data_IF_605881611551
#
_entry.id   IF_605881611551
#
_cell.length_a   1.000
_cell.length_b   1.000
_cell.length_c   1.000
_cell.angle_alpha   90.00
_cell.angle_beta   90.00
_cell.angle_gamma   90.00
#
_symmetry.space_group_name_H-M   'P 1'
#
loop_
_entity.id
_entity.type
_entity.pdbx_description
1 polymer ?
#
# COMPACT_ATOMS: atom_id res chain seq x y z
N UNK A 1 12.90 2.50 -0.94
CA UNK A 1 12.24 2.93 -2.65
C UNK A 1 12.95 4.64 -2.33
N UNK A 2 12.56 5.70 -2.71
CA UNK A 2 12.77 7.12 -2.18
C UNK A 2 11.44 7.07 -2.23
N UNK A 3 10.68 8.29 -1.49
CA UNK A 3 9.75 8.72 -0.85
C UNK A 3 9.32 8.38 1.05
N UNK A 4 7.70 8.75 0.93
CA UNK A 4 7.60 8.26 2.12
C UNK A 4 6.52 7.12 2.12
N UNK A 5 5.66 6.63 2.68
CA UNK A 5 5.26 5.31 3.00
C UNK A 5 4.73 5.26 4.30
N UNK A 6 3.83 5.59 4.54
CA UNK A 6 3.28 5.28 6.01
C UNK A 6 1.97 4.24 5.92
N UNK A 7 1.66 3.80 6.75
CA UNK A 7 0.77 2.66 6.64
C UNK A 7 -0.82 3.26 5.72
N UNK A 8 -1.07 4.46 6.20
CA UNK A 8 -2.07 5.09 5.65
C UNK A 8 -1.62 5.24 4.37
N UNK A 9 -1.06 5.95 3.95
CA UNK A 9 -0.37 6.30 2.46
C UNK A 9 -0.67 5.38 1.91
N UNK A 10 0.03 4.36 1.98
CA UNK A 10 -0.39 3.24 1.23
C UNK A 10 -1.10 2.69 1.54
N UNK A 11 -2.18 2.05 2.25
CA UNK A 11 -3.71 2.44 1.96
C UNK A 11 -4.32 3.14 1.04
N UNK A 12 -4.67 4.13 1.08
CA UNK A 12 -5.28 5.40 0.35
C UNK A 12 -4.62 4.97 -1.41
N UNK A 13 -3.12 4.76 -1.20
CA UNK A 13 -3.06 5.07 -2.85
C UNK A 13 -3.21 3.37 -3.37
N UNK A 14 -3.02 1.99 -2.48
CA UNK A 14 -4.23 0.80 -3.21
C UNK A 14 -5.26 1.19 -3.37
N UNK A 15 -6.38 2.15 -2.28
CA UNK A 15 -7.53 2.43 -3.32
C UNK A 15 -7.48 2.77 -4.09
N UNK A 16 -6.73 3.97 -4.84
CA UNK A 16 -6.85 4.67 -5.66
C UNK A 16 -6.41 3.91 -7.18
N UNK A 17 -5.25 3.02 -6.70
CA UNK A 17 -5.00 2.01 -7.71
C UNK A 17 -5.90 1.32 -8.01
N UNK A 18 -6.62 0.86 -7.22
CA UNK A 18 -7.67 -0.70 -7.03
C UNK A 18 -9.46 0.29 -8.03
N UNK A 19 -9.25 1.57 -7.82
CA UNK A 19 -10.43 2.58 -8.41
C UNK A 19 -11.44 2.34 -7.42
N UNK A 20 -11.53 2.17 -5.90
CA UNK A 20 -12.54 1.87 -4.69
C UNK A 20 -11.84 3.19 -3.82
N UNK A 21 -11.22 4.10 -4.02
CA UNK A 21 -11.10 5.63 -3.14
C UNK A 21 -12.21 6.77 -3.20
N UNK A 22 -13.14 5.98 -3.80
CA UNK A 22 -14.79 6.96 -3.72
C UNK A 22 -15.61 6.19 -2.89
N UNK A 23 -15.66 4.92 -3.10
CA UNK A 23 -16.29 4.10 -2.34
C UNK A 23 -15.29 3.76 -0.81
N UNK A 24 -14.27 3.65 -0.79
CA UNK A 24 -13.58 3.50 0.53
C UNK A 24 -13.11 4.40 1.41
N UNK A 25 -14.15 4.66 2.69
CA UNK A 25 -13.14 5.77 3.31
C UNK A 25 -11.71 5.19 4.58
N UNK A 26 -10.58 5.91 4.39
CA UNK A 26 -9.84 5.55 4.82
C UNK A 26 -9.87 6.32 6.13
N UNK A 27 -9.92 5.80 7.56
CA UNK A 27 -9.98 6.49 8.69
C UNK A 27 -8.34 6.79 9.43
N UNK A 28 -7.49 7.78 9.73
CA UNK A 28 -6.17 7.52 10.40
C UNK A 28 -6.62 7.26 11.78
N UNK A 29 -5.86 6.95 12.10
CA UNK A 29 -6.21 6.57 13.90
C UNK A 29 -4.52 6.69 14.59
N UNK A 30 -4.21 6.67 15.83
CA UNK A 30 -2.79 6.22 16.15
C UNK A 30 -2.52 5.09 16.76
N UNK A 31 -1.19 4.79 16.76
CA UNK A 31 -0.81 3.70 16.68
C UNK A 31 -1.10 2.57 17.93
N UNK A 32 -1.88 3.54 18.77
CA UNK A 32 -2.31 2.76 20.01
C UNK A 32 -3.88 2.12 19.75
N UNK A 33 -4.24 2.60 18.73
CA UNK A 33 -5.97 1.96 18.68
C UNK A 33 -6.15 0.40 18.06
N UNK A 34 -5.36 0.07 17.77
CA UNK A 34 -5.16 -1.37 17.96
C UNK A 34 -4.44 -1.95 18.63
N UNK A 35 -3.78 -1.97 20.13
CA UNK A 35 -2.79 -2.48 20.45
C UNK A 35 -3.21 -3.92 21.50
N UNK A 36 -4.60 -3.95 21.62
CA UNK A 36 -5.08 -5.21 21.59
C UNK A 36 -5.27 -6.33 21.17
N UNK A 37 -5.31 -5.50 20.17
CA UNK A 37 -5.41 -6.91 19.13
C UNK A 37 -3.99 -7.48 18.54
N UNK A 38 -3.30 -6.22 18.05
CA UNK A 38 -1.78 -6.74 17.90
C UNK A 38 -0.85 -5.78 19.01
N UNK A 39 -0.09 -7.01 20.11
CA UNK A 39 0.21 -6.35 21.36
C UNK A 39 1.83 -6.37 21.45
N UNK A 40 2.19 -6.62 20.01
CA UNK A 40 3.86 -6.65 19.97
C UNK A 40 4.04 -5.36 19.66
N UNK A 41 5.26 -4.85 20.05
CA UNK A 41 5.94 -3.34 20.21
C UNK A 41 6.78 -2.73 18.95
N UNK A 42 5.56 -2.11 18.08
CA UNK A 42 6.32 -0.95 17.07
C UNK A 42 6.88 -0.29 17.18
N UNK A 43 8.15 0.02 16.26
CA UNK A 43 9.12 1.45 16.14
C UNK A 43 8.01 2.11 15.60
N UNK A 44 8.45 3.54 15.98
CA UNK A 44 7.72 4.97 15.34
C UNK A 44 8.04 4.56 13.56
N UNK A 45 9.19 4.78 13.32
CA UNK A 45 9.54 3.62 12.03
C UNK A 45 10.78 2.37 11.81
N UNK A 46 9.81 2.00 10.32
CA UNK A 46 11.18 0.48 10.27
C UNK A 46 11.76 1.25 8.98
N UNK A 47 11.52 2.41 8.04
CA UNK A 47 11.81 2.88 6.90
C UNK A 47 12.89 2.78 6.92
N UNK A 48 13.54 2.05 5.63
CA UNK A 48 15.15 2.05 5.27
C UNK A 48 15.83 2.99 4.01
N UNK A 49 16.94 4.02 4.32
CA UNK A 49 17.54 4.63 3.17
C UNK A 49 18.46 3.89 2.64
N UNK A 50 18.12 3.32 1.25
CA UNK A 50 19.41 2.51 0.62
C UNK A 50 20.67 3.85 0.58
N UNK A 51 21.23 4.02 1.06
CA UNK A 51 22.33 5.29 1.34
C UNK A 51 23.68 4.49 0.28
N UNK A 52 24.15 2.84 0.85
CA UNK A 52 25.09 2.39 0.28
C UNK A 52 24.92 2.22 -0.89
N UNK A 53 23.39 1.85 -1.61
CA UNK A 53 23.44 1.01 -2.83
C UNK A 53 23.96 2.20 -4.02
N UNK A 54 22.81 3.66 -3.60
CA UNK A 54 23.12 4.55 -4.08
C UNK A 54 24.38 5.10 -4.27
N UNK A 55 25.29 5.12 -3.11
CA UNK A 55 26.71 5.73 -3.48
C UNK A 55 27.78 4.82 -4.54
N UNK A 56 27.27 3.24 -4.57
CA UNK A 56 27.75 2.32 -5.58
C UNK A 56 26.99 2.51 -6.60
N UNK A 57 25.91 3.10 -7.18
CA UNK A 57 25.69 3.06 -8.12
C UNK A 57 24.22 1.54 -8.39
N UNK A 58 24.10 1.26 -7.38
CA UNK A 58 23.53 -0.50 -7.47
C UNK A 58 22.25 -0.31 -7.06
N UNK A 59 21.78 1.42 -7.00
CA UNK A 59 19.91 1.51 -6.60
C UNK A 59 19.32 1.22 -7.66
N UNK A 60 18.90 -0.24 -7.98
CA UNK A 60 17.95 -0.08 -8.66
C UNK A 60 16.40 -0.35 -8.64
N UNK A 61 16.32 0.07 -7.24
CA UNK A 61 14.78 -0.22 -6.72
C UNK A 61 14.08 1.03 -7.61
N UNK A 62 12.55 0.99 -7.48
CA UNK A 62 11.42 1.82 -8.48
C UNK A 62 10.71 2.15 -7.56
N UNK A 63 10.41 3.05 -7.61
CA UNK A 63 9.32 3.97 -7.12
C UNK A 63 8.13 2.93 -6.17
N UNK A 64 7.86 3.08 -5.14
CA UNK A 64 7.19 2.00 -4.58
C UNK A 64 5.26 2.17 -5.42
N UNK A 65 5.12 3.84 -5.27
CA UNK A 65 3.76 3.27 -6.12
C UNK A 65 3.81 2.57 -7.27
N UNK A 66 4.75 3.07 -8.08
CA UNK A 66 4.59 2.20 -9.59
C UNK A 66 4.79 0.90 -9.24
N UNK A 67 5.49 0.26 -8.57
CA UNK A 67 5.42 -1.30 -7.73
C UNK A 67 4.01 -1.72 -7.80
N UNK A 68 3.59 -0.38 -6.89
CA UNK A 68 2.48 -0.95 -6.00
C UNK A 68 1.06 -1.03 -7.11
N UNK A 69 1.50 -0.08 -8.14
CA UNK A 69 -0.04 -0.22 -9.12
C UNK A 69 0.54 -1.19 -9.90
N UNK A 70 1.67 -2.39 -10.38
CA UNK A 70 1.68 -3.18 -11.17
C UNK A 70 1.72 -4.16 -10.44
N UNK A 71 1.41 -4.48 -9.13
CA UNK A 71 0.99 -5.00 -8.08
C UNK A 71 -0.73 -5.26 -8.43
N UNK A 72 -1.36 -3.76 -8.27
CA UNK A 72 -2.41 -3.98 -7.57
C UNK A 72 -3.50 -4.50 -8.96
N UNK A 73 -2.84 -4.43 -10.06
CA UNK A 73 -3.38 -5.26 -11.54
C UNK A 73 -3.99 -6.54 -11.14
N UNK A 74 -3.26 -7.45 -10.48
CA UNK A 74 -3.27 -8.50 -10.24
C UNK A 74 -5.11 -8.97 -9.41
N UNK A 75 -5.29 -7.71 -9.03
CA UNK A 75 -6.55 -7.76 -8.10
C UNK A 75 -7.47 -7.31 -8.99
N UNK A 76 -7.50 -5.71 -9.44
CA UNK A 76 -8.10 -5.43 -10.23
C UNK A 76 -9.13 -6.25 -11.04
N UNK A 77 -7.88 -7.57 -12.04
CA UNK A 77 -8.75 -8.32 -12.57
C UNK A 77 -9.70 -9.19 -11.84
N UNK A 78 -9.34 -9.75 -10.71
CA UNK A 78 -10.16 -10.52 -9.99
C UNK A 78 -11.49 -9.93 -9.29
N UNK A 79 -11.92 -8.14 -9.39
CA UNK A 79 -12.49 -7.72 -9.06
C UNK A 79 -13.57 -7.30 -10.17
N UNK A 80 -13.11 -7.07 -11.56
CA UNK A 80 -13.80 -7.13 -12.31
C UNK A 80 -14.52 -8.32 -12.85
N UNK A 81 -13.78 -9.03 -12.27
CA UNK A 81 -14.23 -10.78 -12.58
C UNK A 81 -16.02 -10.99 -11.58
N UNK A 82 -15.74 -10.73 -10.67
CA UNK A 82 -16.69 -10.73 -9.68
C UNK A 82 -17.77 -9.84 -9.91
N UNK A 83 -17.41 -9.09 -10.40
CA UNK A 83 -18.61 -7.92 -11.03
C UNK A 83 -19.11 -8.32 -11.85
N UNK A 84 -18.74 -9.07 -12.62
CA UNK A 84 -19.48 -9.64 -14.38
C UNK A 84 -20.47 -11.28 -13.79
N UNK A 85 -20.15 -11.73 -12.28
CA UNK A 85 -20.55 -12.77 -11.91
C UNK A 85 -21.73 -12.44 -11.52
N UNK A 86 -22.25 -10.84 -11.01
CA UNK A 86 -23.27 -10.49 -9.90
C UNK A 86 -24.36 -10.10 -11.04
N UNK A 87 -23.83 -9.36 -12.10
CA UNK A 87 -25.12 -8.81 -12.83
C UNK A 87 -25.78 -10.02 -13.74
N UNK A 88 -26.12 -11.19 -13.24
CA UNK A 88 -26.93 -12.05 -13.69
C UNK A 88 -27.77 -12.76 -13.01
N UNK A 89 -28.15 -11.74 -12.05
CA UNK A 89 -29.85 -11.69 -11.37
C UNK A 89 -30.98 -10.55 -11.69
#
# INVERSE_FOLDING_TARGET
>A
CQGGGSRYEVACEFLKCLELDKDIKVTVVGSDYFKKEYFAPRPLSEKLVNLKLKHRGLLFMRDWRECLAEYAEVFKKELVNKQGICYER
#
